data_IF_399167687606
#
_entry.id   IF_399167687606
#
_cell.length_a   1.000
_cell.length_b   1.000
_cell.length_c   1.000
_cell.angle_alpha   90.00
_cell.angle_beta   90.00
_cell.angle_gamma   90.00
#
_symmetry.space_group_name_H-M   'P 1'
#
loop_
_entity.id
_entity.type
_entity.pdbx_description
1 polymer ?
#
# COMPACT_ATOMS: atom_id res chain seq x y z
N UNK A 1 -22.19 -7.50 -19.42
CA UNK A 1 -22.11 -6.53 -18.28
C UNK A 1 -21.44 -5.66 -18.46
N UNK A 2 -22.42 -4.06 -18.17
CA UNK A 2 -21.60 -2.97 -18.17
C UNK A 2 -20.67 -2.55 -16.42
N UNK A 3 -19.78 -2.08 -16.58
CA UNK A 3 -18.73 -1.86 -15.94
C UNK A 3 -19.20 -0.49 -15.23
N UNK A 4 -19.41 -0.42 -13.99
CA UNK A 4 -19.56 0.94 -13.90
C UNK A 4 -18.42 1.58 -12.98
N UNK A 5 -17.87 2.53 -13.74
CA UNK A 5 -16.46 3.04 -12.27
C UNK A 5 -17.53 4.05 -11.53
N UNK A 6 -16.86 3.83 -9.97
CA UNK A 6 -17.03 4.39 -9.42
C UNK A 6 -16.18 5.89 -9.06
N UNK A 7 -17.28 7.39 -9.18
CA UNK A 7 -16.64 8.34 -9.24
C UNK A 7 -15.05 8.71 -8.40
N UNK A 8 -15.02 7.98 -7.51
CA UNK A 8 -13.93 8.05 -6.97
C UNK A 8 -12.44 7.75 -6.95
N UNK A 9 -12.89 6.64 -7.95
CA UNK A 9 -11.47 5.79 -8.67
C UNK A 9 -10.19 6.63 -8.91
N UNK A 10 -10.78 7.98 -10.24
CA UNK A 10 -10.30 8.76 -10.64
C UNK A 10 -9.85 9.49 -10.01
N UNK A 11 -10.39 10.19 -8.98
CA UNK A 11 -9.66 11.49 -7.57
C UNK A 11 -8.43 10.25 -7.31
N UNK A 12 -8.86 9.17 -6.67
CA UNK A 12 -8.17 8.46 -5.75
C UNK A 12 -6.51 8.20 -6.92
N UNK A 13 -6.69 7.95 -8.11
CA UNK A 13 -5.28 7.57 -9.32
C UNK A 13 -4.63 8.65 -9.11
N UNK A 14 -5.29 9.76 -9.18
CA UNK A 14 -4.52 11.21 -9.16
C UNK A 14 -4.24 11.61 -8.10
N UNK A 15 -4.14 11.35 -6.97
CA UNK A 15 -3.84 11.46 -5.73
C UNK A 15 -2.30 10.62 -5.86
N UNK A 16 -2.08 9.39 -6.31
CA UNK A 16 -0.60 9.00 -6.29
C UNK A 16 0.39 9.85 -6.86
N UNK A 17 -0.08 10.74 -8.03
CA UNK A 17 0.63 12.03 -8.42
C UNK A 17 1.61 12.56 -6.94
N UNK A 18 0.82 12.86 -5.82
CA UNK A 18 1.26 13.96 -4.93
C UNK A 18 2.25 12.68 -3.81
N UNK A 19 3.23 13.74 -3.03
CA UNK A 19 3.84 13.03 -2.33
C UNK A 19 3.53 13.17 -1.02
N UNK A 20 2.34 13.08 -0.49
CA UNK A 20 1.70 13.31 0.94
C UNK A 20 1.15 11.73 1.03
N UNK A 21 1.20 11.60 2.25
CA UNK A 21 0.25 10.75 3.09
C UNK A 21 -1.44 10.54 2.03
N UNK A 22 -1.66 9.37 1.48
CA UNK A 22 -3.19 9.38 1.10
C UNK A 22 -3.94 8.39 2.71
N UNK A 23 -4.90 9.10 3.33
CA UNK A 23 -5.62 8.60 4.07
C UNK A 23 -7.18 8.05 3.74
N UNK A 24 -7.54 6.64 3.44
CA UNK A 24 -8.54 6.10 3.03
C UNK A 24 -9.86 5.67 4.28
N UNK A 25 -10.23 6.53 4.48
CA UNK A 25 -11.03 6.21 6.00
C UNK A 25 -12.66 5.26 5.36
N UNK A 26 -13.71 4.57 6.12
CA UNK A 26 -14.89 4.32 5.88
C UNK A 26 -15.27 3.04 6.36
N UNK A 27 -16.56 2.67 6.96
CA UNK A 27 -17.07 1.43 7.19
C UNK A 27 -16.45 0.33 6.88
N UNK A 28 -16.04 -0.95 7.72
CA UNK A 28 -15.67 -2.25 7.71
C UNK A 28 -17.14 -2.89 6.44
N UNK A 29 -16.04 -3.66 5.46
CA UNK A 29 -16.66 -4.08 3.96
C UNK A 29 -17.28 -2.64 2.63
N UNK A 30 -16.64 -1.71 3.03
CA UNK A 30 -16.57 -0.64 2.25
C UNK A 30 -16.15 -0.57 1.16
N UNK A 31 -15.35 -1.29 0.81
CA UNK A 31 -14.69 -1.99 -0.41
C UNK A 31 -12.84 -1.12 -0.37
N UNK A 32 -12.32 -0.78 1.15
CA UNK A 32 -11.20 -0.05 0.94
C UNK A 32 -10.23 -0.79 0.87
N UNK A 33 -9.73 -2.37 1.45
CA UNK A 33 -8.95 -2.95 1.10
C UNK A 33 -8.75 -2.98 -0.52
N UNK A 34 -10.03 -3.39 -1.46
CA UNK A 34 -10.21 -3.68 -2.64
C UNK A 34 -9.60 -2.22 -3.15
N UNK A 35 -9.56 -0.82 -2.97
CA UNK A 35 -9.28 0.36 -3.23
C UNK A 35 -8.17 0.40 -3.73
N UNK A 36 -7.01 -0.05 -2.22
CA UNK A 36 -5.60 0.10 -1.60
C UNK A 36 -5.25 -1.02 -2.69
N UNK A 37 -5.91 -2.06 -3.34
CA UNK A 37 -5.02 -3.06 -3.76
C UNK A 37 -4.99 -2.57 -5.63
N UNK A 38 -6.19 -1.76 -5.71
CA UNK A 38 -6.07 -1.46 -7.40
C UNK A 38 -5.05 -0.21 -7.20
N UNK A 39 -5.27 0.82 -6.32
CA UNK A 39 -4.38 1.44 -6.21
C UNK A 39 -2.62 1.52 -6.33
N UNK A 40 -2.43 -0.03 -5.74
CA UNK A 40 -1.17 -0.15 -5.61
C UNK A 40 -0.52 -0.93 -7.04
N UNK A 41 -1.94 -1.33 -7.66
CA UNK A 41 -1.24 -2.22 -9.18
C UNK A 41 -1.24 -0.63 -10.33
N UNK A 42 -1.42 0.59 -9.83
CA UNK A 42 -1.39 1.84 -10.76
C UNK A 42 0.00 2.14 -10.71
N UNK A 43 0.54 2.35 -9.30
CA UNK A 43 1.48 2.61 -9.24
C UNK A 43 2.56 2.36 -9.82
N UNK A 44 3.33 2.44 -11.38
CA UNK A 44 4.73 2.03 -11.86
C UNK A 44 5.77 1.87 -11.87
N UNK A 45 6.20 2.18 -10.20
CA UNK A 45 7.51 1.69 -9.75
C UNK A 45 6.61 0.27 -9.49
N UNK A 46 8.26 -0.26 -9.24
CA UNK A 46 8.44 -2.09 -8.94
C UNK A 46 8.70 -2.02 -7.46
N UNK A 47 9.22 -1.22 -6.98
CA UNK A 47 9.62 -1.13 -5.70
C UNK A 47 8.81 -0.58 -4.65
N UNK A 48 7.37 -1.36 -4.66
CA UNK A 48 6.08 -1.15 -3.90
C UNK A 48 5.76 -2.01 -3.33
N UNK A 49 5.27 -2.37 -1.67
CA UNK A 49 4.44 -3.10 -1.14
C UNK A 49 3.13 -2.69 -0.61
N UNK A 50 2.28 -4.25 -0.46
CA UNK A 50 1.24 -4.09 0.52
C UNK A 50 2.06 -4.42 1.58
N UNK A 51 1.50 -3.83 2.79
CA UNK A 51 1.24 -3.96 3.97
C UNK A 51 0.21 -4.20 4.98
N UNK A 52 -0.43 -5.49 5.21
CA UNK A 52 -1.42 -5.69 6.05
C UNK A 52 -1.08 -5.47 7.52
N UNK A 53 -1.53 -5.00 7.99
CA UNK A 53 -1.13 -4.07 9.25
C UNK A 53 -2.27 -4.95 10.57
N UNK A 54 -3.47 -5.29 9.68
CA UNK A 54 -4.43 -6.40 10.27
C UNK A 54 -4.06 -7.82 10.58
N UNK A 55 -2.75 -8.09 9.53
CA UNK A 55 -2.60 -9.54 9.88
C UNK A 55 -1.21 -9.89 11.16
N UNK A 56 -1.57 -10.43 12.35
CA UNK A 56 -1.08 -10.60 13.15
C UNK A 56 0.69 -11.11 12.98
N UNK A 57 0.84 -11.98 12.19
CA UNK A 57 1.97 -11.85 11.83
C UNK A 57 2.70 -10.79 10.90
N UNK A 58 2.21 -10.06 10.42
CA UNK A 58 3.14 -9.06 9.58
C UNK A 58 3.00 -7.84 10.92
N UNK A 59 2.30 -7.85 11.21
CA UNK A 59 2.06 -6.66 12.49
C UNK A 59 3.55 -6.70 13.59
N UNK A 60 3.49 -8.45 14.03
CA UNK A 60 4.50 -8.61 15.08
C UNK A 60 5.95 -8.18 14.19
N UNK A 61 6.26 -8.15 13.17
CA UNK A 61 7.29 -7.59 12.66
C UNK A 61 7.98 -6.04 13.05
N UNK A 62 6.94 -5.65 12.96
CA UNK A 62 7.14 -4.21 13.58
C UNK A 62 7.05 -3.87 14.71
N UNK A 63 7.28 -4.94 15.61
CA UNK A 63 7.54 -4.70 17.22
C UNK A 63 8.82 -5.64 17.64
N UNK A 64 9.34 -6.07 16.66
CA UNK A 64 10.67 -6.28 16.64
C UNK A 64 12.12 -5.26 17.21
N UNK A 65 12.67 -5.51 18.15
CA UNK A 65 13.78 -4.64 18.94
C UNK A 65 14.86 -4.59 17.88
N UNK A 66 14.88 -5.50 16.89
CA UNK A 66 16.49 -4.62 15.71
C UNK A 66 15.64 -4.54 14.70
N UNK A 67 15.83 -3.64 13.99
CA UNK A 67 15.43 -2.64 13.01
C UNK A 67 15.86 -3.27 12.25
N UNK A 68 16.88 -4.20 11.90
CA UNK A 68 17.43 -5.13 10.88
C UNK A 68 16.27 -6.22 10.29
N UNK A 69 15.69 -6.48 11.18
CA UNK A 69 14.93 -7.72 11.20
C UNK A 69 13.51 -7.15 10.23
N UNK A 70 13.24 -5.84 10.53
CA UNK A 70 12.01 -4.99 9.81
C UNK A 70 12.62 -4.63 8.92
N UNK A 71 13.92 -4.20 8.08
CA UNK A 71 14.51 -4.03 6.93
C UNK A 71 14.50 -5.59 6.21
N UNK A 72 14.59 -6.48 6.71
CA UNK A 72 15.17 -7.56 5.99
C UNK A 72 13.38 -7.92 5.51
N UNK A 73 12.55 -7.56 6.49
CA UNK A 73 11.31 -8.23 5.87
C UNK A 73 10.80 -7.08 5.06
N UNK A 74 10.92 -6.26 4.65
CA UNK A 74 10.69 -5.27 3.72
C UNK A 74 11.32 -5.49 2.54
N UNK A 75 12.91 -5.77 2.39
CA UNK A 75 13.42 -6.38 1.48
C UNK A 75 12.84 -7.90 0.60
N UNK A 76 12.20 -8.42 1.77
CA UNK A 76 11.90 -9.47 1.21
C UNK A 76 10.09 -9.50 0.58
N UNK A 77 9.61 -8.57 0.85
CA UNK A 77 8.58 -8.15 0.04
C UNK A 77 9.42 -7.47 -1.05
N UNK A 78 10.04 -7.14 -1.66
CA UNK A 78 10.55 -6.83 -2.66
C UNK A 78 11.05 -5.41 -3.08
N UNK A 79 10.82 -4.73 -1.69
CA UNK A 79 11.36 -3.08 -1.52
C UNK A 79 12.68 -2.94 -1.19
N UNK A 80 13.63 -1.96 -1.92
CA UNK A 80 14.93 -1.99 -1.92
C UNK A 80 15.24 -0.58 -1.42
N UNK A 81 16.09 -0.29 -0.08
CA UNK A 81 15.97 0.59 0.87
C UNK A 81 17.30 1.15 0.30
N UNK A 82 17.93 1.65 -0.98
CA UNK A 82 19.05 2.19 -1.45
C UNK A 82 19.01 2.59 -2.28
N UNK A 83 17.54 2.80 -2.94
CA UNK A 83 17.00 3.64 -4.48
C UNK A 83 16.06 4.49 -3.95
N UNK A 84 16.06 5.84 -4.53
CA UNK A 84 15.01 6.78 -4.37
C UNK A 84 13.77 6.20 -5.23
N UNK A 85 12.46 7.15 -4.70
CA UNK A 85 11.35 6.93 -5.36
C UNK A 85 11.23 7.94 -6.90
N UNK A 86 11.70 7.06 -7.78
CA UNK A 86 11.93 7.32 -9.36
C UNK A 86 10.50 7.65 -9.51
#
# INVERSE_FOLDING_TARGET
>A
MQVIERKIFPVLHRALDDQRILVIKGMRGAGKTTALKWLLEQVASINKAYLDLGRLDQRAVFEQRNVDDVVSYLASLGLTINQPLT
#
